data_IF_616749217676
#
_entry.id   IF_616749217676
#
_cell.length_a   1.000
_cell.length_b   1.000
_cell.length_c   1.000
_cell.angle_alpha   90.00
_cell.angle_beta   90.00
_cell.angle_gamma   90.00
#
_symmetry.space_group_name_H-M   'P 1'
#
loop_
_entity.id
_entity.type
_entity.pdbx_description
1 polymer ?
#
# COMPACT_ATOMS: atom_id res chain seq x y z
N UNK A 1 49.91 -12.35 28.73
CA UNK A 1 49.10 -11.73 28.85
C UNK A 1 48.76 -11.26 26.97
N UNK A 2 49.15 -11.43 25.54
CA UNK A 2 49.06 -11.29 24.16
C UNK A 2 48.28 -11.85 24.07
N UNK A 3 47.69 -13.28 24.70
CA UNK A 3 46.60 -14.43 24.28
C UNK A 3 45.42 -13.91 24.90
N UNK A 4 45.68 -12.90 26.03
CA UNK A 4 44.33 -12.89 27.24
C UNK A 4 43.39 -11.40 26.10
N UNK A 5 44.31 -10.54 25.89
CA UNK A 5 43.94 -9.38 25.06
C UNK A 5 43.20 -9.47 23.54
N UNK A 6 43.87 -10.43 23.07
CA UNK A 6 43.11 -10.54 22.03
C UNK A 6 42.19 -11.37 21.53
N UNK A 7 41.88 -12.18 22.82
CA UNK A 7 40.56 -12.69 23.30
C UNK A 7 39.62 -11.38 23.63
N UNK A 8 40.05 -11.00 24.10
CA UNK A 8 39.21 -9.71 24.62
C UNK A 8 38.64 -8.71 23.49
N UNK A 9 39.53 -8.43 22.55
CA UNK A 9 39.50 -7.69 21.57
C UNK A 9 38.70 -8.60 20.28
N UNK A 10 38.62 -9.53 20.34
CA UNK A 10 37.76 -10.33 19.65
C UNK A 10 36.29 -10.84 19.80
N UNK A 11 36.11 -10.85 21.11
CA UNK A 11 34.81 -10.77 21.81
C UNK A 11 34.09 -9.13 21.74
N UNK A 12 34.94 -8.18 22.11
CA UNK A 12 34.48 -6.38 21.74
C UNK A 12 33.90 -6.27 20.68
N UNK A 13 35.04 -6.64 19.64
CA UNK A 13 34.29 -6.86 18.00
C UNK A 13 32.97 -7.24 17.54
N UNK A 14 32.94 -8.55 18.14
CA UNK A 14 31.80 -9.54 18.04
C UNK A 14 30.44 -8.66 18.84
N UNK A 15 30.55 -8.55 20.32
CA UNK A 15 29.42 -7.78 20.60
C UNK A 15 28.73 -6.63 19.81
N UNK A 16 30.18 -5.17 19.18
CA UNK A 16 29.27 -4.74 18.78
C UNK A 16 29.10 -4.94 17.31
N UNK A 17 29.36 -5.96 16.68
CA UNK A 17 28.86 -6.15 15.22
C UNK A 17 27.24 -6.59 15.78
N UNK A 18 27.62 -7.60 16.97
CA UNK A 18 26.15 -7.88 17.00
C UNK A 18 24.58 -7.25 17.70
N UNK A 19 25.58 -5.70 18.45
CA UNK A 19 24.57 -4.30 18.31
C UNK A 19 24.30 -3.78 16.98
N UNK A 20 25.19 -3.49 16.24
CA UNK A 20 24.80 -3.44 14.64
C UNK A 20 23.68 -3.90 14.14
N UNK A 21 23.72 -5.44 14.32
CA UNK A 21 22.78 -5.95 13.13
C UNK A 21 21.57 -6.01 14.09
N UNK A 22 21.20 -5.89 15.50
CA UNK A 22 20.13 -5.73 15.94
C UNK A 22 19.99 -4.51 15.92
N UNK A 23 20.57 -3.42 15.82
CA UNK A 23 19.71 -2.23 15.62
C UNK A 23 18.87 -1.89 14.05
N UNK A 24 19.87 -2.49 12.98
CA UNK A 24 19.08 -2.66 11.39
C UNK A 24 17.80 -3.38 11.52
N UNK A 25 17.65 -4.53 12.56
CA UNK A 25 16.27 -4.95 12.81
C UNK A 25 15.01 -3.85 13.32
N UNK A 26 15.56 -2.79 13.74
CA UNK A 26 14.76 -2.24 14.73
C UNK A 26 14.50 -0.58 13.82
N UNK A 27 15.16 -0.36 12.32
CA UNK A 27 15.06 0.48 11.73
C UNK A 27 13.56 0.55 11.23
N UNK A 28 12.77 1.48 11.18
CA UNK A 28 11.52 2.00 10.33
C UNK A 28 11.26 1.45 9.08
N UNK A 29 10.58 1.13 8.56
CA UNK A 29 10.80 0.57 6.53
C UNK A 29 11.08 2.21 6.24
N UNK A 30 11.77 2.25 4.91
CA UNK A 30 11.66 3.55 4.52
C UNK A 30 10.57 2.70 3.18
N UNK A 31 9.31 3.53 2.71
CA UNK A 31 8.30 3.81 2.52
C UNK A 31 8.05 4.16 1.66
N UNK A 32 8.06 3.95 0.19
CA UNK A 32 8.50 4.82 -1.84
C UNK A 32 7.17 4.34 -2.26
N UNK A 33 6.38 5.55 -2.33
CA UNK A 33 5.10 5.31 -3.26
C UNK A 33 5.52 5.30 -4.82
N UNK A 34 5.35 4.48 -5.69
CA UNK A 34 5.70 4.67 -7.15
C UNK A 34 4.42 5.20 -7.99
N UNK A 35 5.06 5.99 -8.93
CA UNK A 35 4.47 7.28 -9.23
C UNK A 35 3.64 6.07 -10.68
N UNK A 36 2.70 6.88 -11.05
CA UNK A 36 1.77 6.87 -12.35
C UNK A 36 2.21 6.80 -13.75
N UNK A 37 3.50 7.17 -13.79
CA UNK A 37 4.81 7.08 -14.69
C UNK A 37 5.83 5.94 -14.72
N UNK A 38 6.09 5.63 -13.35
CA UNK A 38 7.31 4.43 -12.80
C UNK A 38 6.40 3.01 -12.75
N UNK A 39 5.21 3.00 -13.71
CA UNK A 39 4.15 1.63 -13.01
C UNK A 39 4.87 0.70 -14.00
N UNK A 40 5.45 0.77 -15.33
CA UNK A 40 6.22 0.07 -16.55
C UNK A 40 7.36 -0.56 -15.34
N UNK A 41 8.51 0.54 -15.23
CA UNK A 41 9.86 -0.18 -14.46
C UNK A 41 9.12 -0.86 -12.99
N UNK A 42 7.92 -0.60 -12.29
CA UNK A 42 8.02 -1.48 -11.11
C UNK A 42 7.45 -2.46 -11.81
N UNK A 43 6.65 -2.92 -12.58
CA UNK A 43 5.91 -4.48 -13.33
C UNK A 43 7.33 -5.17 -13.77
N UNK A 44 7.83 -4.67 -14.88
CA UNK A 44 9.02 -5.06 -14.75
C UNK A 44 10.01 -5.26 -14.40
N UNK A 45 10.29 -4.79 -13.26
CA UNK A 45 11.42 -4.94 -11.91
C UNK A 45 11.04 -6.39 -10.76
N UNK A 46 9.49 -6.37 -10.80
CA UNK A 46 8.84 -7.09 -10.03
C UNK A 46 8.61 -8.38 -10.61
N UNK A 47 8.28 -8.89 -12.33
CA UNK A 47 7.91 -9.09 -12.95
C UNK A 47 7.00 -11.11 -12.49
N UNK A 48 8.49 -11.52 -11.67
CA UNK A 48 8.15 -13.00 -11.23
C UNK A 48 7.91 -12.89 -9.74
N UNK A 49 7.60 -12.33 -9.27
CA UNK A 49 7.07 -12.19 -7.69
C UNK A 49 5.60 -12.96 -7.58
N UNK A 50 5.91 -14.04 -6.42
CA UNK A 50 4.23 -14.55 -6.20
C UNK A 50 4.03 -13.49 -4.98
N UNK A 51 3.04 -12.94 -5.45
CA UNK A 51 2.36 -11.93 -4.29
C UNK A 51 1.57 -12.61 -3.69
N UNK A 52 1.41 -11.95 -2.32
CA UNK A 52 0.41 -12.70 -1.20
C UNK A 52 -0.17 -11.79 -0.13
N UNK A 53 -1.12 -11.87 0.82
CA UNK A 53 -1.51 -10.86 1.64
C UNK A 53 -0.91 -11.55 2.94
N UNK A 54 -0.22 -12.90 2.78
CA UNK A 54 0.53 -13.06 4.44
C UNK A 54 0.97 -12.06 5.24
N UNK A 55 1.14 -12.09 6.42
CA UNK A 55 2.40 -11.57 6.90
C UNK A 55 1.67 -9.96 7.17
N UNK A 56 0.84 -9.87 6.95
CA UNK A 56 -0.51 -8.43 6.87
C UNK A 56 -1.31 -8.90 8.07
N UNK A 57 -0.55 -8.29 9.56
CA UNK A 57 -1.74 -8.82 10.91
C UNK A 57 -2.63 -7.38 10.83
N UNK A 58 -3.72 -8.07 11.00
CA UNK A 58 -4.68 -7.08 11.38
C UNK A 58 -4.44 -6.25 12.62
N UNK A 59 -4.84 -5.12 12.34
CA UNK A 59 -4.23 -3.85 13.06
C UNK A 59 -5.69 -2.34 12.85
N UNK A 60 -5.65 -1.55 13.28
CA UNK A 60 -6.57 0.14 13.72
C UNK A 60 -6.98 0.32 11.91
N UNK A 61 -5.72 -0.05 10.83
CA UNK A 61 -6.40 0.70 9.66
C UNK A 61 -7.40 -0.54 9.33
N UNK A 62 -7.35 -1.67 9.40
CA UNK A 62 -8.65 -2.62 8.78
C UNK A 62 -9.70 -2.89 9.73
N UNK A 63 -10.28 -1.14 10.47
CA UNK A 63 -11.28 -0.83 11.43
C UNK A 63 -11.64 0.54 10.90
N UNK A 64 -10.83 1.32 9.81
CA UNK A 64 -11.12 2.72 8.87
C UNK A 64 -11.91 2.04 8.48
N UNK A 65 -12.72 2.94 8.17
CA UNK A 65 -13.71 3.06 6.72
C UNK A 65 -12.78 3.64 5.44
N UNK A 66 -12.55 2.30 4.43
CA UNK A 66 -12.12 2.50 3.03
C UNK A 66 -11.99 3.63 2.80
N UNK A 67 -12.92 4.22 2.61
CA UNK A 67 -12.74 5.94 1.73
C UNK A 67 -12.24 7.22 3.04
N UNK A 68 -11.86 6.97 4.13
CA UNK A 68 -11.48 7.84 4.99
C UNK A 68 -9.95 7.63 5.41
N UNK A 69 -9.36 6.00 4.91
CA UNK A 69 -8.14 5.43 4.34
C UNK A 69 -7.90 6.01 3.55
N UNK A 70 -8.64 6.11 2.28
CA UNK A 70 -8.08 6.92 0.83
C UNK A 70 -7.80 8.50 0.69
N UNK A 71 -8.37 9.34 1.98
CA UNK A 71 -8.18 10.46 2.25
C UNK A 71 -7.08 10.65 3.12
N UNK A 72 -6.75 9.77 3.58
CA UNK A 72 -4.68 10.35 4.56
C UNK A 72 -3.73 9.41 3.48
N UNK A 73 -4.08 8.51 2.55
CA UNK A 73 -3.27 8.35 1.42
C UNK A 73 -3.21 8.91 0.83
N UNK A 74 -3.74 9.81 0.18
CA UNK A 74 -4.06 10.86 -0.39
C UNK A 74 -2.69 12.30 0.10
N UNK A 75 -3.28 12.48 1.22
CA UNK A 75 -2.46 13.32 2.23
C UNK A 75 -0.84 12.70 2.26
N UNK A 76 -0.26 11.33 2.59
CA UNK A 76 0.58 11.17 2.87
C UNK A 76 1.65 11.06 1.44
N UNK A 77 0.95 10.09 0.44
CA UNK A 77 1.58 9.95 -0.85
C UNK A 77 0.83 10.85 -2.31
N UNK A 78 -0.26 11.46 -2.10
CA UNK A 78 -0.64 12.07 -3.27
C UNK A 78 -1.38 11.24 -3.95
N UNK A 79 -1.65 11.40 -5.47
CA UNK A 79 -2.26 10.32 -6.19
C UNK A 79 -2.25 8.82 -6.12
N UNK A 80 -3.19 7.99 -6.51
CA UNK A 80 -3.05 6.40 -6.21
C UNK A 80 -1.98 5.99 -7.61
N UNK A 81 -1.15 5.04 -7.79
CA UNK A 81 -0.61 4.48 -8.63
C UNK A 81 -0.74 4.25 -9.62
N UNK A 82 -2.70 3.29 -9.91
CA UNK A 82 -3.82 3.39 -10.33
C UNK A 82 -5.12 3.64 -10.04
N UNK A 83 -5.82 4.26 -10.53
CA UNK A 83 -7.59 4.32 -10.43
C UNK A 83 -7.97 3.57 -11.07
N UNK A 84 -9.35 3.10 -10.94
CA UNK A 84 -10.73 2.43 -11.99
C UNK A 84 -10.29 2.66 -13.28
N UNK A 85 -9.79 3.97 -13.58
CA UNK A 85 -9.96 3.89 -14.76
C UNK A 85 -8.64 4.40 -15.60
N UNK A 86 -7.88 3.86 -15.08
CA UNK A 86 -6.34 3.09 -15.72
C UNK A 86 -6.84 1.76 -15.99
N UNK A 87 -7.37 1.05 -14.87
CA UNK A 87 -7.45 -0.62 -15.29
C UNK A 87 -8.46 -1.12 -15.83
N UNK A 88 -9.61 -0.37 -16.54
CA UNK A 88 -10.55 -0.36 -17.64
C UNK A 88 -9.68 -0.15 -18.80
N UNK A 89 -9.31 0.93 -19.01
CA UNK A 89 -8.31 1.32 -20.19
C UNK A 89 -7.68 0.46 -20.30
N UNK A 90 -6.62 -0.12 -20.06
CA UNK A 90 -5.50 -1.12 -20.35
C UNK A 90 -6.31 -2.14 -20.01
N UNK A 91 -6.92 -2.92 -19.49
CA UNK A 91 -7.44 -4.11 -19.54
C UNK A 91 -8.81 -4.22 -20.58
N UNK A 92 -9.87 -3.12 -20.60
CA UNK A 92 -10.83 -3.25 -21.55
C UNK A 92 -12.09 -3.59 -20.42
N UNK A 93 -12.27 -4.38 -19.51
CA UNK A 93 -13.23 -4.37 -18.78
C UNK A 93 -12.79 -4.85 -17.28
N UNK A 94 -13.78 -4.46 -16.00
CA UNK A 94 -13.48 -4.53 -14.97
C UNK A 94 -12.95 -6.01 -14.36
N UNK A 95 -12.21 -6.41 -13.99
CA UNK A 95 -11.88 -8.09 -14.08
C UNK A 95 -13.69 -8.30 -13.17
N UNK A 96 -14.27 -9.60 -13.32
CA UNK A 96 -14.74 -9.90 -13.12
C UNK A 96 -14.59 -10.80 -11.28
N UNK A 97 -15.98 -10.16 -10.97
CA UNK A 97 -15.54 -10.44 -9.55
C UNK A 97 -15.09 -9.11 -7.99
N UNK A 98 -14.12 -8.56 -8.92
CA UNK A 98 -13.43 -7.33 -8.23
C UNK A 98 -13.23 -6.04 -9.18
N UNK A 99 -13.94 -5.19 -8.58
CA UNK A 99 -14.18 -3.85 -8.83
C UNK A 99 -13.19 -2.99 -7.73
N UNK A 100 -11.42 -2.96 -8.55
CA UNK A 100 -10.44 -2.12 -8.06
C UNK A 100 -11.04 -0.37 -7.98
N UNK A 101 -11.19 -0.15 -6.99
CA UNK A 101 -11.61 1.60 -6.76
C UNK A 101 -10.04 2.36 -7.61
N UNK A 102 -8.79 1.65 -6.24
CA UNK A 102 -7.82 2.65 -6.21
C UNK A 102 -6.89 1.33 -6.19
N UNK A 103 -5.26 1.48 -6.33
CA UNK A 103 -4.04 0.67 -6.21
C UNK A 103 -2.80 1.78 -6.17
N UNK A 104 -2.43 2.26 -4.71
CA UNK A 104 -1.36 2.27 -4.23
C UNK A 104 -0.52 1.38 -4.59
N UNK A 105 0.95 1.30 -5.30
CA UNK A 105 2.42 0.34 -5.33
C UNK A 105 3.25 1.15 -4.81
N UNK A 106 3.91 0.89 -3.94
CA UNK A 106 5.22 0.62 -2.60
C UNK A 106 5.98 0.09 -3.28
N UNK A 107 7.46 0.82 -2.92
CA UNK A 107 8.68 -0.18 -2.69
C UNK A 107 9.55 0.04 -1.39
N UNK A 108 9.70 -0.78 -0.66
CA UNK A 108 10.25 -1.05 0.61
C UNK A 108 11.42 -0.97 0.91
N UNK A 109 12.63 0.01 1.18
CA UNK A 109 13.66 -0.08 1.91
C UNK A 109 15.00 -0.75 0.32
N UNK A 110 13.80 -0.01 -0.76
CA UNK A 110 14.55 0.07 -2.42
C UNK A 110 14.33 -1.13 -3.31
N UNK A 111 13.53 -2.58 -2.39
CA UNK A 111 13.69 -3.59 -3.18
C UNK A 111 12.67 -4.87 -2.81
N UNK A 112 11.65 -4.51 -2.09
CA UNK A 112 10.55 -5.14 -1.41
C UNK A 112 9.25 -4.49 -2.25
N UNK A 113 8.69 -5.32 -3.06
CA UNK A 113 7.38 -4.39 -3.79
C UNK A 113 6.28 -4.87 -2.93
N UNK A 114 5.28 -3.95 -2.46
CA UNK A 114 4.04 -4.08 -1.82
C UNK A 114 2.97 -3.65 -2.79
N UNK A 115 1.45 -3.49 -2.78
CA UNK A 115 0.58 -2.69 -2.78
C UNK A 115 -0.63 -2.91 -2.08
N UNK A 116 -1.10 -1.86 -2.23
CA UNK A 116 -2.12 -1.71 -1.01
C UNK A 116 -3.16 -1.33 -2.17
N UNK A 117 -4.23 -2.54 -2.18
CA UNK A 117 -6.40 -2.11 -3.07
C UNK A 117 -7.05 -2.45 -2.40
N UNK A 118 -8.41 -1.51 -2.79
CA UNK A 118 -9.63 -1.42 -2.46
C UNK A 118 -10.19 -2.14 -3.47
N UNK A 119 -10.72 -3.23 -2.86
CA UNK A 119 -11.61 -4.05 -3.92
C UNK A 119 -12.79 -4.40 -3.41
N UNK A 120 -13.27 -3.62 -2.62
CA UNK A 120 -14.83 -3.60 -2.49
C UNK A 120 -15.03 -1.78 -2.06
N UNK A 121 -14.54 -1.02 -2.26
CA UNK A 121 -14.95 0.59 -2.55
C UNK A 121 -15.04 0.97 -1.38
N UNK A 122 -16.01 1.91 -1.34
CA UNK A 122 -16.31 3.38 -0.24
C UNK A 122 -17.25 2.31 0.85
N UNK A 123 -17.59 1.34 0.77
CA UNK A 123 -18.61 0.89 1.79
C UNK A 123 -18.08 -0.15 2.68
N UNK A 124 -17.10 -0.69 2.57
CA UNK A 124 -15.92 -1.26 3.79
C UNK A 124 -15.17 -0.76 4.55
N UNK A 125 -14.76 -1.29 5.63
CA UNK A 125 -13.33 -0.72 6.24
C UNK A 125 -12.24 -1.53 5.99
N UNK A 126 -10.74 -0.57 6.45
CA UNK A 126 -9.59 -1.65 5.81
C UNK A 126 -9.45 -1.79 4.50
N UNK A 127 -8.48 -2.17 3.90
CA UNK A 127 -7.63 -2.56 2.39
C UNK A 127 -7.54 -3.74 2.32
N UNK A 128 -7.06 -4.20 0.70
CA UNK A 128 -6.02 -5.12 0.93
C UNK A 128 -4.43 -5.15 0.40
N UNK A 129 -3.69 -5.84 1.36
CA UNK A 129 -2.50 -5.57 1.27
C UNK A 129 -2.15 -6.91 0.62
N UNK A 130 -1.22 -6.61 0.21
CA UNK A 130 -0.31 -7.75 -0.91
C UNK A 130 1.62 -7.70 -1.22
N UNK A 131 2.18 -8.14 -0.68
CA UNK A 131 3.81 -8.31 -1.25
C UNK A 131 4.39 -9.69 -1.41
N UNK A 132 5.96 -9.19 -1.78
CA UNK A 132 6.00 -10.61 -2.37
C UNK A 132 6.37 -11.65 -1.53
N UNK A 133 6.09 -13.19 -1.50
CA UNK A 133 6.33 -13.91 -0.76
C UNK A 133 6.97 -14.03 0.18
N UNK A 134 8.17 -13.98 -0.23
CA UNK A 134 9.93 -14.17 0.09
C UNK A 134 10.07 -12.93 1.24
N UNK A 135 9.06 -12.09 1.57
CA UNK A 135 9.14 -11.51 2.36
C UNK A 135 7.76 -10.92 3.52
N UNK A 136 7.36 -12.56 3.72
CA UNK A 136 6.47 -12.14 4.74
C UNK A 136 6.64 -12.13 5.80
N UNK A 137 7.71 -12.58 6.16
CA UNK A 137 8.85 -12.11 7.88
C UNK A 137 8.93 -10.59 8.10
N UNK A 138 8.86 -9.81 7.25
CA UNK A 138 8.83 -8.27 7.10
C UNK A 138 7.47 -7.39 6.90
N UNK A 139 6.47 -8.07 6.77
CA UNK A 139 5.08 -7.62 6.54
C UNK A 139 4.76 -6.89 7.45
N UNK A 140 4.89 -7.58 8.80
CA UNK A 140 3.81 -7.34 10.11
C UNK A 140 4.47 -5.55 10.34
N UNK A 141 5.87 -5.48 10.18
CA UNK A 141 6.50 -4.57 10.59
C UNK A 141 6.37 -3.20 9.56
N UNK A 142 6.37 -3.28 7.99
CA UNK A 142 6.18 -2.49 7.39
C UNK A 142 4.61 -2.40 7.37
N UNK A 143 3.75 -3.22 8.31
CA UNK A 143 2.05 -2.83 8.27
C UNK A 143 2.25 -1.73 9.18
N UNK A 144 2.70 -2.01 10.75
CA UNK A 144 2.55 -0.98 11.50
C UNK A 144 3.41 -0.09 11.10
N UNK A 145 4.50 0.44 10.41
CA UNK A 145 4.91 1.71 9.88
C UNK A 145 3.89 2.27 9.08
N UNK A 146 3.24 2.02 8.17
CA UNK A 146 2.22 2.04 7.07
C UNK A 146 1.34 2.29 8.22
N UNK A 147 0.68 1.85 8.88
CA UNK A 147 -0.20 2.55 9.72
C UNK A 147 0.00 3.62 10.89
N UNK A 148 1.08 4.10 11.31
CA UNK A 148 1.40 5.03 11.89
C UNK A 148 1.47 6.18 11.07
N UNK A 149 2.18 5.94 10.09
CA UNK A 149 2.25 7.40 9.08
C UNK A 149 0.86 7.67 9.15
N UNK A 150 0.17 6.93 8.37
CA UNK A 150 -1.16 7.10 8.02
C UNK A 150 -2.64 8.18 9.10
N UNK A 151 -1.86 7.50 10.46
CA UNK A 151 -2.64 7.72 11.47
C UNK A 151 -2.37 9.11 11.56
N UNK A 152 -1.06 9.57 11.52
CA UNK A 152 -0.28 10.74 11.93
C UNK A 152 -0.74 11.94 10.58
N UNK A 153 -1.09 11.35 9.34
CA UNK A 153 -1.88 12.18 8.61
C UNK A 153 -2.75 13.22 8.33
N UNK A 154 -2.82 14.27 8.24
CA UNK A 154 -4.15 14.90 7.70
C UNK A 154 -4.45 14.00 6.65
N UNK A 155 -6.23 13.94 6.53
CA UNK A 155 -6.52 13.71 5.12
C UNK A 155 -6.62 15.13 3.89
N UNK A 156 -6.40 14.59 2.57
CA UNK A 156 -6.31 15.89 1.70
C UNK A 156 -7.47 15.10 0.23
N UNK A 157 -7.97 16.25 -0.37
CA UNK A 157 -9.04 15.90 -0.94
C UNK A 157 -8.84 15.28 -1.85
N UNK A 158 -9.95 14.68 -2.44
CA UNK A 158 -9.83 12.75 -3.57
C UNK A 158 -11.12 13.46 -4.25
N UNK A 159 -11.25 13.02 -5.53
CA UNK A 159 -12.30 12.03 -6.22
C UNK A 159 -11.98 11.05 -6.91
N UNK A 160 -12.29 9.90 -7.02
CA UNK A 160 -12.23 8.98 -7.77
C UNK A 160 -13.80 8.27 -7.90
N UNK A 161 -13.78 7.21 -8.70
CA UNK A 161 -14.58 6.75 -9.18
C UNK A 161 -14.90 5.01 -8.57
N UNK A 162 -16.21 4.50 -8.52
CA UNK A 162 -16.33 3.01 -8.06
C UNK A 162 -17.48 2.25 -8.64
N UNK A 163 -17.18 1.06 -9.58
CA UNK A 163 -18.26 0.48 -9.68
C UNK A 163 -18.32 -0.45 -8.69
N UNK A 164 -19.96 -0.82 -8.28
CA UNK A 164 -19.98 -1.71 -7.36
C UNK A 164 -20.35 -2.80 -8.64
N UNK A 165 -20.01 -4.06 -8.42
CA UNK A 165 -20.58 -5.21 -9.63
C UNK A 165 -21.97 -5.89 -8.78
N UNK A 166 -21.98 -6.15 -7.52
CA UNK A 166 -23.17 -6.41 -6.87
C UNK A 166 -24.54 -5.66 -6.69
N UNK A 167 -24.27 -4.14 -7.37
CA UNK A 167 -25.42 -3.52 -7.54
C UNK A 167 -25.45 -2.95 -9.13
N UNK A 168 -24.51 -3.18 -9.37
CA UNK A 168 -24.74 -2.63 -11.08
C UNK A 168 -24.59 -1.08 -11.25
N UNK A 169 -23.53 -0.49 -10.11
CA UNK A 169 -23.76 0.88 -9.87
C UNK A 169 -22.88 1.53 -9.90
N UNK A 170 -22.88 2.45 -10.57
CA UNK A 170 -21.09 3.83 -10.47
C UNK A 170 -21.69 4.42 -9.28
N UNK A 171 -20.73 4.91 -8.59
CA UNK A 171 -20.68 5.87 -7.37
C UNK A 171 -19.10 6.53 -7.56
N UNK A 172 -19.78 8.67 -7.87
CA UNK A 172 -18.50 9.10 -7.22
C UNK A 172 -18.43 9.16 -5.89
N UNK A 173 -17.18 8.38 -5.68
CA UNK A 173 -16.40 8.64 -4.00
C UNK A 173 -15.51 9.94 -4.17
N UNK A 174 -15.94 10.44 -2.97
CA UNK A 174 -14.59 11.93 -2.46
C UNK A 174 -14.74 12.14 -0.86
N UNK A 175 -13.75 12.70 -1.02
CA UNK A 175 -13.35 13.97 0.43
C UNK A 175 -13.06 15.13 -0.05
N UNK A 176 -14.41 16.23 -0.22
CA UNK A 176 -14.06 17.64 -0.51
C UNK A 176 -14.71 18.31 0.85
N UNK A 177 -14.15 19.15 1.17
CA UNK A 177 -14.18 20.88 1.90
C UNK A 177 -14.49 19.77 3.40
N UNK A 178 -14.29 19.28 3.91
CA UNK A 178 -14.09 17.77 5.03
C UNK A 178 -15.12 17.02 5.21
N UNK A 179 -15.66 16.93 4.00
CA UNK A 179 -16.69 16.38 4.51
C UNK A 179 -16.21 14.55 3.30
N UNK A 180 -16.82 13.53 3.56
CA UNK A 180 -17.06 11.96 2.94
C UNK A 180 -18.19 11.88 2.09
N UNK A 181 -18.44 11.45 0.83
CA UNK A 181 -19.00 11.67 -0.26
C UNK A 181 -19.08 10.19 -0.94
N UNK A 182 -20.32 9.75 -1.21
CA UNK A 182 -20.36 8.43 -1.85
C UNK A 182 -22.18 8.87 -2.87
N UNK A 183 -21.91 9.22 -3.49
CA UNK A 183 -22.69 9.20 -4.83
C UNK A 183 -23.27 8.39 -6.07
N UNK A 184 -24.44 7.60 -6.18
CA UNK A 184 -24.73 7.04 -7.08
C UNK A 184 -24.79 8.32 -8.18
N UNK A 185 -24.47 7.80 -9.74
CA UNK A 185 -24.22 8.38 -10.77
C UNK A 185 -24.49 7.80 -11.84
N UNK A 186 -24.50 7.85 -12.81
CA UNK A 186 -24.67 6.84 -14.17
C UNK A 186 -22.84 6.84 -14.45
N UNK A 187 -22.55 5.98 -15.56
CA UNK A 187 -21.40 5.59 -15.52
C UNK A 187 -20.76 7.18 -16.22
N UNK A 188 -19.75 7.36 -15.59
CA UNK A 188 -18.52 8.77 -16.18
C UNK A 188 -18.55 8.61 -17.35
N UNK A 189 -18.79 9.72 -18.09
CA UNK A 189 -18.64 10.03 -19.90
C UNK A 189 -17.39 9.67 -20.22
N UNK A 190 -16.30 9.88 -19.22
CA UNK A 190 -14.85 9.86 -19.53
C UNK A 190 -14.61 8.67 -19.98
N UNK A 191 -14.71 7.41 -18.77
CA UNK A 191 -14.22 6.21 -18.65
C UNK A 191 -14.99 5.57 -20.05
N UNK A 192 -14.11 5.18 -20.83
CA UNK A 192 -14.41 4.31 -22.04
C UNK A 192 -14.11 2.81 -21.50
N UNK A 193 -15.44 1.83 -21.16
CA UNK A 193 -15.58 0.30 -21.53
C UNK A 193 -15.29 -0.09 -22.92
N UNK A 194 -14.34 -0.85 -23.37
CA UNK A 194 -14.82 -1.47 -24.89
C UNK A 194 -15.80 -2.33 -24.86
#
# INVERSE_FOLDING_TARGET
MQRLTKQFFFFFVMMVMISTAAQAQFEEPDIKKVSKEARAEFQSRFADIKWTGQGFNYNELDRMPAIEIRAVLQGAYGDPTQKVEDIIEKDGYLRDGKSIQFEYWFIIDGYIPMMVLDLEGPFDDGLVYVGASRYVDLMPQVKRTLTKELRETSPKEYVDYFYSPERGQWYKVSYEAGEYKKEEIKKPSHIKTK
#
